data_IF_203803701382
#
_entry.id   IF_203803701382
#
_cell.length_a   1.000
_cell.length_b   1.000
_cell.length_c   1.000
_cell.angle_alpha   90.00
_cell.angle_beta   90.00
_cell.angle_gamma   90.00
#
_symmetry.space_group_name_H-M   'P 1'
#
loop_
_entity.id
_entity.type
_entity.pdbx_description
1 polymer ?
#
# COMPACT_ATOMS: atom_id res chain seq x y z
N UNK A 1 -8.08 16.76 12.59
CA UNK A 1 -6.54 16.44 12.82
C UNK A 1 -5.98 14.53 13.22
N UNK A 2 -6.26 14.00 14.04
CA UNK A 2 -5.67 13.06 14.59
C UNK A 2 -6.69 12.10 13.51
N UNK A 3 -8.03 12.37 13.53
CA UNK A 3 -8.69 11.30 12.97
C UNK A 3 -7.75 11.57 11.04
N UNK A 4 -7.74 12.21 10.53
CA UNK A 4 -7.02 12.02 9.09
C UNK A 4 -5.46 11.35 8.61
N UNK A 5 -4.59 11.25 10.04
CA UNK A 5 -3.39 10.60 10.24
C UNK A 5 -3.99 9.37 10.53
N UNK A 6 -4.61 9.58 11.69
CA UNK A 6 -5.36 7.85 12.11
C UNK A 6 -5.59 7.20 10.90
N UNK A 7 -7.07 7.85 10.00
CA UNK A 7 -7.12 7.10 8.87
C UNK A 7 -6.03 6.95 7.78
N UNK A 8 -4.90 7.25 7.43
CA UNK A 8 -4.02 7.58 6.47
C UNK A 8 -3.53 5.95 7.07
N UNK A 9 -2.65 6.01 8.34
CA UNK A 9 -2.03 4.88 8.93
C UNK A 9 -2.95 3.80 8.99
N UNK A 10 -4.33 3.90 9.33
CA UNK A 10 -5.32 2.64 9.64
C UNK A 10 -5.72 2.18 8.02
N UNK A 11 -5.71 2.92 7.15
CA UNK A 11 -5.56 2.51 5.74
C UNK A 11 -4.35 1.78 4.98
N UNK A 12 -3.23 2.34 5.63
CA UNK A 12 -2.33 1.44 5.37
C UNK A 12 -1.87 0.22 6.06
N UNK A 13 -2.11 0.16 7.70
CA UNK A 13 -2.47 -0.50 8.43
C UNK A 13 -3.31 -1.88 7.35
N UNK A 14 -4.51 -1.66 7.47
CA UNK A 14 -5.45 -2.52 7.17
C UNK A 14 -4.58 -3.18 5.10
N UNK A 15 -4.26 -2.27 4.76
CA UNK A 15 -3.87 -2.67 3.56
C UNK A 15 -2.56 -3.49 3.38
N UNK A 16 -1.62 -3.27 4.80
CA UNK A 16 -0.33 -4.40 4.79
C UNK A 16 -1.31 -5.38 5.02
N UNK A 17 -2.45 -6.02 6.02
CA UNK A 17 -2.91 -6.89 6.53
C UNK A 17 -3.80 -7.81 5.46
N UNK A 18 -4.20 -6.93 4.51
CA UNK A 18 -5.06 -7.23 3.83
C UNK A 18 -4.61 -8.80 2.65
N UNK A 19 -5.12 -10.17 2.98
CA UNK A 19 -4.79 -11.08 2.23
C UNK A 19 -5.04 -11.63 0.57
N UNK A 20 -6.13 -10.27 0.73
CA UNK A 20 -7.17 -10.26 -0.84
C UNK A 20 -6.13 -9.66 -2.06
N UNK A 21 -5.50 -10.05 -3.23
CA UNK A 21 -5.35 -9.29 -4.41
C UNK A 21 -6.08 -8.15 -5.02
N UNK A 22 -5.36 -7.02 -4.13
CA UNK A 22 -6.10 -5.42 -4.88
C UNK A 22 -4.74 -4.79 -5.08
N UNK A 23 -4.51 -3.75 -5.87
CA UNK A 23 -3.84 -2.52 -6.33
C UNK A 23 -2.74 -2.02 -5.37
N UNK A 24 -1.60 -2.64 -5.48
CA UNK A 24 -0.51 -2.71 -4.64
C UNK A 24 0.25 -1.11 -4.53
N UNK A 25 0.40 -0.58 -3.75
CA UNK A 25 1.03 0.87 -3.63
C UNK A 25 2.11 1.20 -3.51
N UNK A 26 3.26 0.10 -3.55
CA UNK A 26 4.35 0.64 -4.12
C UNK A 26 4.87 -0.42 -5.57
N UNK A 27 5.64 0.72 -6.31
CA UNK A 27 5.73 0.19 -7.37
C UNK A 27 7.36 -1.41 -6.77
N UNK A 28 7.04 -1.86 -8.00
CA UNK A 28 8.35 -2.86 -8.61
C UNK A 28 9.59 -2.21 -8.01
N UNK A 29 10.36 -2.81 -7.53
CA UNK A 29 12.02 -2.45 -7.30
C UNK A 29 12.68 -3.77 -8.32
N UNK A 30 13.79 -3.36 -8.76
CA UNK A 30 14.27 -4.76 -9.01
C UNK A 30 15.29 -5.42 -8.33
N UNK A 31 15.79 -4.54 -7.34
CA UNK A 31 16.31 -5.21 -5.70
C UNK A 31 15.38 -6.26 -5.66
N UNK A 32 14.03 -5.84 -5.73
CA UNK A 32 12.68 -6.69 -4.62
C UNK A 32 12.61 -7.91 -5.62
N UNK A 33 12.61 -7.54 -6.72
CA UNK A 33 12.60 -8.58 -7.93
C UNK A 33 13.59 -9.80 -7.83
N UNK A 34 15.18 -9.38 -7.67
CA UNK A 34 16.07 -9.93 -7.25
C UNK A 34 15.91 -10.99 -6.30
N UNK A 35 15.26 -10.12 -4.68
CA UNK A 35 15.66 -11.39 -3.48
C UNK A 35 14.41 -11.88 -4.06
N UNK A 36 13.32 -11.69 -4.29
CA UNK A 36 11.96 -12.80 -4.63
C UNK A 36 12.88 -13.92 -5.43
N UNK A 37 13.00 -13.62 -6.59
CA UNK A 37 14.00 -14.81 -7.49
C UNK A 37 14.50 -15.73 -6.38
N UNK A 38 15.58 -15.10 -5.90
CA UNK A 38 16.67 -16.43 -5.35
C UNK A 38 16.13 -16.40 -4.18
N UNK A 39 14.49 -16.15 -2.99
CA UNK A 39 13.95 -16.94 -2.52
C UNK A 39 13.13 -18.00 -3.04
N UNK A 40 12.88 -17.64 -4.21
CA UNK A 40 11.80 -18.87 -4.90
C UNK A 40 12.78 -20.42 -5.58
N UNK A 41 14.13 -19.23 -5.90
CA UNK A 41 14.97 -20.30 -6.39
C UNK A 41 15.66 -21.69 -5.12
N UNK A 42 15.55 -20.97 -3.65
CA UNK A 42 15.92 -21.42 -2.60
C UNK A 42 14.91 -22.39 -2.31
N UNK A 43 13.59 -22.10 -2.30
CA UNK A 43 12.37 -22.84 -2.17
C UNK A 43 11.98 -23.73 -2.85
N UNK A 44 12.59 -23.58 -4.48
CA UNK A 44 12.64 -24.76 -5.60
C UNK A 44 13.75 -26.15 -5.35
N UNK A 45 15.25 -25.25 -4.51
CA UNK A 45 16.24 -26.88 -4.41
C UNK A 45 15.52 -27.20 -3.46
N UNK A 46 14.70 -26.69 -2.00
CA UNK A 46 14.12 -26.86 -0.75
C UNK A 46 13.01 -27.97 -1.09
N UNK A 47 11.95 -27.71 -2.18
CA UNK A 47 11.43 -28.44 -2.01
C UNK A 47 11.80 -29.88 -2.79
N UNK A 48 13.18 -30.05 -3.90
CA UNK A 48 13.26 -30.88 -4.58
C UNK A 48 14.37 -31.72 -3.61
N UNK A 49 14.25 -31.75 -2.17
CA UNK A 49 14.91 -32.37 -1.28
C UNK A 49 14.00 -33.49 -0.25
N UNK A 50 12.90 -32.75 -0.14
CA UNK A 50 12.15 -33.16 0.34
C UNK A 50 10.74 -34.02 -0.58
N UNK A 51 10.45 -35.25 0.13
CA UNK A 51 9.84 -35.85 -0.22
C UNK A 51 8.26 -35.47 -0.31
N UNK A 52 7.96 -35.78 -1.70
CA UNK A 52 5.97 -35.33 -1.81
C UNK A 52 5.19 -35.47 -1.06
N UNK A 53 5.28 -36.98 -0.19
CA UNK A 53 4.43 -37.03 0.93
C UNK A 53 4.39 -36.18 1.81
N UNK A 54 5.47 -35.38 2.32
CA UNK A 54 5.71 -34.44 3.35
C UNK A 54 4.84 -33.12 2.84
N UNK A 55 5.90 -32.98 1.47
CA UNK A 55 4.55 -31.76 0.62
C UNK A 55 3.26 -31.70 1.17
N UNK A 56 3.08 -32.41 0.16
CA UNK A 56 1.30 -32.96 0.46
C UNK A 56 0.92 -32.63 1.97
N UNK A 57 1.30 -33.64 2.94
CA UNK A 57 0.74 -32.71 4.30
C UNK A 57 0.72 -31.89 4.69
N UNK A 58 2.00 -31.23 4.02
CA UNK A 58 2.18 -29.60 4.68
C UNK A 58 0.86 -28.65 3.72
N UNK A 59 0.65 -29.15 2.52
CA UNK A 59 -0.36 -28.26 1.79
C UNK A 59 -1.37 -28.79 2.31
N UNK A 60 -1.97 -29.68 2.75
CA UNK A 60 -3.45 -29.81 3.01
C UNK A 60 -3.64 -29.33 4.56
N UNK A 61 -2.04 -28.82 4.82
CA UNK A 61 -2.62 -27.51 6.25
C UNK A 61 -2.95 -26.27 5.93
N UNK A 62 -2.38 -26.16 4.46
CA UNK A 62 -3.48 -25.03 4.20
C UNK A 62 -4.80 -24.78 3.39
N UNK A 63 -4.99 -25.84 2.90
CA UNK A 63 -6.15 -25.98 1.89
C UNK A 63 -7.03 -25.16 3.16
N UNK A 64 -7.66 -24.06 2.73
CA UNK A 64 -8.49 -23.43 3.67
C UNK A 64 -10.16 -24.11 2.97
N UNK A 65 -10.86 -24.42 3.93
CA UNK A 65 -11.88 -25.34 3.70
C UNK A 65 -13.26 -23.88 3.60
N UNK A 66 -12.82 -22.89 4.22
CA UNK A 66 -13.87 -22.12 4.18
C UNK A 66 -14.45 -21.19 2.80
N UNK A 67 -13.17 -21.54 1.97
CA UNK A 67 -13.44 -20.88 0.45
C UNK A 67 -14.59 -21.75 -0.45
N UNK A 68 -15.09 -22.80 -0.29
CA UNK A 68 -16.52 -23.39 -0.59
C UNK A 68 -17.28 -22.75 -0.02
N UNK A 69 -17.54 -22.84 0.99
CA UNK A 69 -18.87 -21.60 1.74
C UNK A 69 -18.89 -20.37 1.11
N UNK A 70 -20.37 -19.57 0.73
CA UNK A 70 -20.14 -18.24 0.61
C UNK A 70 -20.91 -17.88 2.81
N UNK A 71 -20.33 -17.68 3.24
CA UNK A 71 -20.49 -16.83 4.54
C UNK A 71 -20.57 -15.47 4.43
N UNK A 72 -22.10 -15.38 4.73
CA UNK A 72 -22.38 -14.10 5.03
C UNK A 72 -21.64 -12.95 5.85
N UNK A 73 -21.45 -11.74 5.47
CA UNK A 73 -19.97 -11.13 6.33
C UNK A 73 -20.35 -10.95 7.89
N UNK A 74 -21.55 -11.09 8.04
CA UNK A 74 -21.85 -10.86 9.69
C UNK A 74 -21.76 -12.52 10.22
N UNK A 75 -21.59 -13.67 9.87
CA UNK A 75 -21.17 -14.90 9.97
C UNK A 75 -19.63 -15.62 9.83
N UNK A 76 -19.39 -14.39 9.47
CA UNK A 76 -17.75 -14.83 9.26
C UNK A 76 -16.77 -15.01 10.81
N UNK A 77 -16.20 -15.55 11.12
CA UNK A 77 -15.48 -15.84 12.13
C UNK A 77 -14.08 -14.84 12.42
N UNK A 78 -14.12 -14.26 13.35
CA UNK A 78 -13.29 -13.06 13.44
C UNK A 78 -12.04 -13.79 13.68
N UNK A 79 -11.32 -14.47 12.89
CA UNK A 79 -10.04 -14.64 12.71
C UNK A 79 -8.64 -14.30 12.45
N UNK A 80 -9.05 -12.33 11.87
CA UNK A 80 -7.97 -11.40 12.06
C UNK A 80 -8.17 -10.90 12.89
N UNK A 81 -8.78 -11.01 14.36
CA UNK A 81 -9.05 -10.10 15.87
C UNK A 81 -7.93 -11.33 16.39
N UNK A 82 -8.12 -12.38 16.21
CA UNK A 82 -6.99 -13.61 17.07
C UNK A 82 -5.89 -13.40 16.60
N UNK A 83 -5.59 -13.14 15.47
CA UNK A 83 -4.41 -13.19 14.31
C UNK A 83 -3.95 -11.98 14.78
N UNK A 84 -4.23 -11.15 14.94
CA UNK A 84 -3.85 -9.78 15.11
C UNK A 84 -3.61 -10.01 16.91
N UNK A 85 -4.16 -9.79 17.59
CA UNK A 85 -3.25 -10.56 19.17
C UNK A 85 -2.76 -11.31 19.36
N UNK A 86 -2.29 -12.73 18.39
CA UNK A 86 -1.02 -13.39 18.83
C UNK A 86 -0.28 -12.88 18.18
N UNK A 87 -0.15 -12.06 17.30
CA UNK A 87 0.85 -11.24 16.60
C UNK A 87 1.16 -10.44 18.01
N UNK A 88 0.82 -9.81 18.66
CA UNK A 88 0.75 -8.38 19.71
C UNK A 88 1.32 -9.31 20.57
N UNK A 89 0.85 -10.06 21.30
CA UNK A 89 1.29 -11.14 21.94
C UNK A 89 2.86 -11.74 22.21
N UNK A 90 2.92 -11.98 20.61
CA UNK A 90 4.30 -12.40 20.46
C UNK A 90 5.38 -11.79 20.02
N UNK A 91 5.11 -10.18 19.98
CA UNK A 91 5.89 -9.22 19.96
C UNK A 91 6.19 -8.54 21.41
N UNK A 92 5.09 -8.68 21.98
CA UNK A 92 5.37 -8.18 23.21
C UNK A 92 6.51 -9.29 24.23
N UNK A 93 5.85 -10.64 24.00
CA UNK A 93 6.84 -11.28 24.52
C UNK A 93 7.89 -11.28 24.19
N UNK A 94 8.67 -10.94 23.15
CA UNK A 94 10.06 -10.80 22.62
C UNK A 94 10.95 -9.40 23.02
N UNK A 95 9.87 -8.30 23.14
CA UNK A 95 10.06 -6.96 23.95
C UNK A 95 10.12 -7.48 25.57
N UNK A 96 9.77 -7.92 26.38
CA UNK A 96 9.55 -8.37 27.23
C UNK A 96 10.89 -9.42 28.34
N UNK A 97 11.35 -10.32 26.91
CA UNK A 97 12.69 -11.12 27.62
C UNK A 97 13.49 -9.99 26.81
N UNK A 98 13.55 -9.37 25.55
CA UNK A 98 14.86 -8.22 25.72
C UNK A 98 14.79 -7.24 26.47
N UNK A 99 13.63 -6.47 27.35
CA UNK A 99 13.78 -5.48 28.62
C UNK A 99 14.47 -6.28 29.80
N UNK A 100 14.03 -7.71 29.64
CA UNK A 100 14.78 -8.27 31.07
C UNK A 100 15.65 -8.38 30.74
N UNK A 101 16.45 -8.45 29.93
CA UNK A 101 17.52 -8.89 29.67
C UNK A 101 18.69 -7.40 29.18
N UNK A 102 18.08 -6.43 29.65
CA UNK A 102 18.53 -4.46 29.43
C UNK A 102 18.84 -4.71 27.73
N UNK A 103 18.26 -4.72 26.91
CA UNK A 103 18.70 -4.97 25.92
C UNK A 103 17.85 -3.46 24.72
N UNK A 104 18.31 -2.41 24.59
CA UNK A 104 17.71 -1.63 24.04
C UNK A 104 17.12 -1.55 22.64
N UNK A 105 15.84 -2.56 22.63
CA UNK A 105 15.50 -2.82 21.06
C UNK A 105 14.57 -1.62 20.75
N UNK A 106 14.24 -1.46 19.98
CA UNK A 106 13.07 -0.52 19.10
C UNK A 106 12.17 -1.92 18.70
N UNK A 107 10.80 -1.42 19.69
CA UNK A 107 9.67 -1.94 19.80
C UNK A 107 8.97 -1.81 18.29
N UNK A 108 9.00 -0.79 17.49
CA UNK A 108 8.71 -0.31 16.08
C UNK A 108 8.88 -2.10 15.05
N UNK A 109 10.57 -2.49 15.26
CA UNK A 109 11.45 -3.32 15.06
C UNK A 109 11.20 -4.27 15.09
N UNK A 110 10.61 -4.71 16.44
CA UNK A 110 10.29 -5.85 16.40
C UNK A 110 8.67 -6.44 16.17
N UNK A 111 8.11 -5.50 16.65
CA UNK A 111 6.57 -5.54 16.29
C UNK A 111 6.29 -5.76 14.25
N UNK A 112 7.20 -4.89 13.75
CA UNK A 112 7.63 -5.14 12.40
C UNK A 112 7.64 -6.73 11.56
N UNK A 113 8.37 -7.00 12.24
CA UNK A 113 9.44 -8.10 12.24
C UNK A 113 8.10 -9.36 12.26
N UNK A 114 7.56 -9.23 13.05
CA UNK A 114 6.72 -10.18 13.92
C UNK A 114 5.52 -10.54 12.84
N UNK A 115 5.24 -9.07 12.05
CA UNK A 115 3.95 -8.70 11.38
C UNK A 115 4.15 -9.58 9.76
N UNK A 116 5.47 -9.17 9.71
CA UNK A 116 6.05 -9.68 8.59
C UNK A 116 6.11 -11.06 8.00
N UNK A 117 6.91 -11.84 9.48
CA UNK A 117 7.43 -13.29 9.64
C UNK A 117 6.51 -14.13 9.52
N UNK A 118 4.98 -13.49 10.23
CA UNK A 118 3.69 -13.98 10.27
C UNK A 118 3.03 -13.98 8.98
N UNK A 119 2.83 -13.20 8.13
CA UNK A 119 2.62 -12.45 7.38
C UNK A 119 3.26 -13.75 5.59
N UNK A 120 4.31 -13.89 6.02
CA UNK A 120 5.21 -14.76 4.69
C UNK A 120 4.79 -16.37 5.59
N UNK A 121 5.09 -16.59 6.34
CA UNK A 121 4.38 -18.10 7.23
C UNK A 121 3.01 -18.59 6.82
N UNK A 122 2.01 -17.44 6.93
CA UNK A 122 0.92 -17.85 6.12
C UNK A 122 0.75 -17.65 4.80
N UNK A 123 1.54 -17.77 3.93
CA UNK A 123 1.26 -17.83 2.48
C UNK A 123 1.00 -16.23 1.61
N UNK A 124 0.93 -15.02 2.36
CA UNK A 124 0.02 -14.53 1.68
C UNK A 124 0.80 -13.66 0.57
N UNK A 125 2.06 -13.95 0.82
CA UNK A 125 2.69 -13.69 -0.51
C UNK A 125 2.79 -14.49 -2.00
N UNK A 126 1.89 -13.47 -2.86
CA UNK A 126 1.79 -14.66 -4.59
C UNK A 126 2.63 -14.50 -5.06
N UNK A 127 3.08 -15.43 -5.94
CA UNK A 127 4.01 -15.14 -7.08
C UNK A 127 3.86 -13.71 -7.60
N UNK A 128 3.15 -13.19 -8.12
CA UNK A 128 2.66 -11.83 -8.53
C UNK A 128 2.92 -10.26 -7.95
N UNK A 129 2.50 -10.72 -6.21
CA UNK A 129 2.61 -9.57 -5.58
C UNK A 129 3.42 -9.31 -4.41
N UNK A 130 4.37 -10.19 -4.19
CA UNK A 130 5.56 -10.43 -3.11
C UNK A 130 6.04 -9.93 -3.56
N UNK A 131 7.13 -9.29 -4.93
CA UNK A 131 7.62 -8.38 -5.13
C UNK A 131 7.30 -6.69 -5.04
N UNK A 132 6.28 -6.60 -5.15
CA UNK A 132 5.70 -5.41 -4.41
C UNK A 132 5.55 -5.29 -2.57
N UNK A 133 5.00 -5.89 -2.32
CA UNK A 133 5.30 -6.19 -0.63
C UNK A 133 6.75 -6.12 -0.22
N UNK A 134 7.36 -6.46 -0.82
CA UNK A 134 8.99 -6.92 -0.54
C UNK A 134 9.36 -5.01 -0.34
N UNK A 135 9.17 -4.66 -1.88
CA UNK A 135 9.45 -3.48 -2.03
C UNK A 135 9.05 -2.33 -1.29
N UNK A 136 7.77 -2.76 0.11
CA UNK A 136 7.33 -1.80 0.72
C UNK A 136 7.81 -2.25 2.09
N UNK A 137 8.81 -3.19 2.31
CA UNK A 137 9.31 -3.75 3.44
C UNK A 137 10.73 -3.10 3.24
N UNK A 138 11.22 -3.13 2.25
CA UNK A 138 12.55 -2.45 1.86
C UNK A 138 13.10 -0.79 2.38
N UNK A 139 11.45 0.02 1.64
CA UNK A 139 11.54 1.00 1.51
C UNK A 139 11.21 1.16 3.64
N UNK A 140 10.76 0.58 4.32
CA UNK A 140 10.49 1.09 5.40
C UNK A 140 12.00 0.86 6.27
N UNK A 141 12.73 -0.29 6.19
CA UNK A 141 13.96 -0.19 6.73
C UNK A 141 15.23 0.08 6.16
N UNK A 142 15.22 0.66 4.61
CA UNK A 142 15.91 1.26 4.11
C UNK A 142 15.33 2.84 4.78
N UNK A 143 13.99 3.52 5.05
CA UNK A 143 14.03 4.60 5.60
C UNK A 143 14.82 4.70 6.56
N UNK A 144 14.76 3.87 8.24
CA UNK A 144 15.74 3.63 9.47
C UNK A 144 16.87 3.71 8.97
N UNK A 145 17.69 2.99 8.37
CA UNK A 145 19.09 3.33 7.69
C UNK A 145 19.60 4.40 7.36
N UNK A 146 18.28 5.03 6.65
CA UNK A 146 19.30 6.39 5.62
C UNK A 146 18.72 7.60 6.48
N UNK A 147 18.35 7.05 7.77
CA UNK A 147 17.92 8.32 8.82
C UNK A 147 19.14 8.68 9.21
N UNK A 148 19.45 7.15 10.12
CA UNK A 148 20.57 7.23 10.97
C UNK A 148 22.06 7.72 10.12
N UNK A 149 21.93 7.35 9.05
CA UNK A 149 23.20 8.22 8.16
C UNK A 149 23.27 9.19 8.00
N UNK A 150 21.86 10.24 7.62
CA UNK A 150 21.45 11.49 7.42
C UNK A 150 21.79 12.09 9.05
N UNK A 151 21.43 11.36 10.09
CA UNK A 151 22.01 12.09 11.14
C UNK A 151 23.21 11.97 11.62
N UNK A 152 23.81 11.00 11.61
CA UNK A 152 25.49 10.33 11.60
C UNK A 152 25.99 11.57 10.64
N UNK A 153 25.60 11.77 9.47
CA UNK A 153 26.72 12.74 8.62
C UNK A 153 26.51 14.24 9.45
N UNK A 154 25.54 14.38 9.79
CA UNK A 154 24.74 16.37 10.22
C UNK A 154 25.61 16.08 11.76
N UNK A 155 25.43 15.16 12.41
CA UNK A 155 26.38 14.76 13.78
C UNK A 155 27.63 14.77 13.53
N UNK A 156 28.19 14.47 12.09
CA UNK A 156 29.60 15.05 11.73
C UNK A 156 30.39 16.33 11.31
N UNK A 157 29.55 16.99 10.92
CA UNK A 157 29.41 18.37 10.54
C UNK A 157 29.34 19.19 11.35
N UNK A 158 28.37 19.02 12.38
CA UNK A 158 28.03 19.93 13.74
C UNK A 158 29.60 19.77 14.46
N UNK A 159 30.30 18.45 14.88
CA UNK A 159 31.43 17.96 16.05
C UNK A 159 32.15 18.93 15.08
N UNK A 160 32.54 18.73 13.70
CA UNK A 160 33.69 19.38 12.94
C UNK A 160 33.53 21.23 12.84
N UNK A 161 32.43 21.59 13.20
CA UNK A 161 32.37 23.09 13.06
C UNK A 161 32.65 23.53 14.79
N UNK A 162 32.06 22.75 15.90
CA UNK A 162 32.48 23.09 17.31
C UNK A 162 33.75 22.95 17.30
N UNK A 163 34.71 21.93 17.03
CA UNK A 163 35.72 21.64 17.29
C UNK A 163 36.72 22.64 16.75
N UNK A 164 36.32 23.36 15.42
CA UNK A 164 37.16 24.19 14.95
C UNK A 164 37.03 25.66 15.39
N UNK A 165 35.72 25.90 15.30
CA UNK A 165 34.83 27.40 15.78
C UNK A 165 34.50 27.54 17.18
N UNK A 166 34.65 27.04 18.18
CA UNK A 166 34.06 26.80 19.52
C UNK A 166 32.74 27.35 19.54
N UNK A 167 32.74 28.45 20.39
CA UNK A 167 31.42 29.13 20.57
C UNK A 167 30.78 29.95 19.72
N UNK A 168 31.61 30.55 18.60
CA UNK A 168 30.86 31.00 17.48
C UNK A 168 30.05 30.10 17.14
N UNK A 169 30.98 28.73 16.87
CA UNK A 169 29.70 27.83 16.04
C UNK A 169 28.56 27.73 16.89
N UNK A 170 29.06 27.51 18.11
CA UNK A 170 27.77 27.40 18.93
C UNK A 170 26.38 28.28 18.84
N UNK A 171 26.83 29.87 19.10
CA UNK A 171 25.98 30.44 18.76
C UNK A 171 25.14 30.52 17.55
N UNK A 172 26.41 30.30 16.57
CA UNK A 172 25.62 29.88 14.84
C UNK A 172 24.50 28.82 15.17
N UNK A 173 24.55 27.83 15.46
CA UNK A 173 24.07 26.85 15.34
C UNK A 173 22.58 26.84 16.15
N UNK A 174 22.58 27.84 17.31
CA UNK A 174 21.58 28.31 18.21
C UNK A 174 20.65 28.64 17.57
N UNK A 175 21.76 30.06 16.60
CA UNK A 175 20.45 31.13 16.02
C UNK A 175 19.87 30.06 14.80
N UNK A 176 20.77 29.01 14.18
CA UNK A 176 19.76 28.30 13.14
C UNK A 176 18.65 27.50 13.47
N UNK A 177 18.89 26.99 14.21
CA UNK A 177 17.93 25.86 14.88
C UNK A 177 16.57 26.87 15.46
N UNK A 178 17.24 28.39 15.53
CA UNK A 178 15.75 28.62 16.20
C UNK A 178 15.10 29.41 15.18
N UNK A 179 15.98 29.60 14.05
CA UNK A 179 14.64 29.99 12.61
C UNK A 179 14.43 28.77 11.69
N UNK A 180 14.90 27.74 11.97
CA UNK A 180 14.35 26.17 11.47
C UNK A 180 13.32 26.03 12.51
N UNK A 181 13.01 26.08 13.62
CA UNK A 181 11.72 26.13 14.28
C UNK A 181 10.68 26.74 14.11
N UNK A 182 11.33 28.06 14.20
CA UNK A 182 10.19 29.48 13.61
C UNK A 182 9.38 29.15 12.39
N UNK A 183 10.69 28.98 10.96
CA UNK A 183 9.58 28.33 9.73
C UNK A 183 9.07 27.19 9.37
N UNK A 184 9.71 26.41 10.35
CA UNK A 184 8.82 24.90 10.54
C UNK A 184 7.71 25.52 11.20
N UNK A 185 7.29 25.87 12.78
CA UNK A 185 6.02 26.48 13.02
C UNK A 185 4.95 27.55 11.98
N UNK A 186 5.74 28.48 11.33
CA UNK A 186 4.76 29.46 10.27
C UNK A 186 4.73 28.33 9.11
N UNK A 187 5.57 27.59 8.22
CA UNK A 187 5.32 27.31 6.87
C UNK A 187 4.34 25.87 7.52
N UNK A 188 4.69 25.35 8.53
CA UNK A 188 3.21 24.02 8.82
C UNK A 188 1.99 24.71 8.82
N UNK A 189 2.26 25.52 9.39
CA UNK A 189 0.41 26.04 9.74
C UNK A 189 -0.05 26.66 8.14
N UNK A 190 0.69 27.35 7.24
CA UNK A 190 0.34 27.76 6.12
C UNK A 190 0.34 26.95 5.35
N UNK A 191 0.78 25.78 5.17
CA UNK A 191 1.00 24.33 4.01
C UNK A 191 -0.64 23.64 4.67
N UNK A 192 -0.71 23.27 5.80
CA UNK A 192 -1.68 22.87 6.72
C UNK A 192 -3.18 23.57 6.27
N UNK A 193 -3.27 24.98 6.05
CA UNK A 193 -4.68 25.74 5.63
C UNK A 193 -4.71 25.36 4.21
N UNK A 194 -3.57 25.12 3.16
CA UNK A 194 -4.27 24.96 1.62
C UNK A 194 -4.56 23.04 1.55
N UNK A 195 -3.90 22.57 2.59
CA UNK A 195 -4.23 21.12 2.55
C UNK A 195 -5.59 20.89 2.79
N UNK A 196 -5.93 21.11 3.81
CA UNK A 196 -7.73 21.03 4.55
C UNK A 196 -8.77 21.77 3.74
N UNK A 197 -8.37 22.63 3.00
CA UNK A 197 -9.00 23.61 2.28
C UNK A 197 -9.21 23.01 0.71
N UNK A 198 -7.67 22.10 0.34
CA UNK A 198 -8.16 21.27 -0.89
C UNK A 198 -9.01 19.80 -0.22
N UNK A 199 -9.07 19.71 0.50
CA UNK A 199 -9.81 17.92 0.75
C UNK A 199 -11.39 17.92 1.38
N UNK A 200 -11.65 19.95 1.86
CA UNK A 200 -13.23 20.19 2.06
C UNK A 200 -13.79 20.36 0.85
N UNK A 201 -12.30 21.43 0.17
CA UNK A 201 -13.33 21.50 -1.28
C UNK A 201 -13.57 20.27 -2.06
N UNK A 202 -12.43 19.19 -2.02
CA UNK A 202 -12.81 18.12 -2.93
C UNK A 202 -13.80 17.03 -2.27
N UNK A 203 -14.29 17.40 -1.14
CA UNK A 203 -15.31 16.63 -0.48
C UNK A 203 -16.47 17.14 -0.98
N UNK A 204 -16.61 18.41 -0.67
CA UNK A 204 -17.96 19.51 -1.45
C UNK A 204 -17.71 19.08 -2.91
N UNK A 205 -16.66 19.26 -3.75
CA UNK A 205 -17.19 18.77 -4.91
C UNK A 205 -17.65 17.52 -5.28
N UNK A 206 -17.22 16.09 -4.05
CA UNK A 206 -17.65 15.48 -4.46
C UNK A 206 -19.50 14.71 -4.20
N UNK A 207 -20.11 16.02 -3.30
CA UNK A 207 -21.19 15.96 -3.21
C UNK A 207 -21.84 16.87 -4.09
N UNK A 208 -21.78 17.75 -4.40
CA UNK A 208 -22.10 18.66 -5.47
C UNK A 208 -22.36 17.89 -7.02
N UNK A 209 -21.13 17.55 -7.32
CA UNK A 209 -21.39 16.66 -8.92
C UNK A 209 -21.84 15.46 -8.67
N UNK A 210 -22.23 14.57 -7.60
CA UNK A 210 -23.32 13.68 -7.95
C UNK A 210 -24.65 13.94 -8.44
N UNK A 211 -25.40 14.84 -8.62
CA UNK A 211 -26.30 15.31 -9.49
C UNK A 211 -25.82 15.39 -10.58
N UNK A 212 -24.77 15.77 -10.76
CA UNK A 212 -24.85 17.11 -12.18
C UNK A 212 -24.11 15.79 -12.93
N UNK A 213 -23.40 14.73 -12.14
CA UNK A 213 -22.91 13.40 -13.07
C UNK A 213 -23.92 12.29 -13.45
N UNK A 214 -25.12 13.01 -12.35
CA UNK A 214 -26.04 12.03 -12.72
C UNK A 214 -26.73 12.58 -14.03
N UNK A 215 -27.28 13.48 -13.84
CA UNK A 215 -27.84 14.15 -15.17
C UNK A 215 -26.88 13.82 -16.54
N UNK A 216 -25.76 14.40 -16.14
CA UNK A 216 -24.65 13.93 -17.86
C UNK A 216 -24.60 12.71 -17.99
N UNK A 217 -24.42 11.66 -17.08
CA UNK A 217 -24.60 10.29 -17.52
C UNK A 217 -26.12 9.72 -17.91
N UNK A 218 -27.10 10.42 -17.28
CA UNK A 218 -28.53 10.01 -17.96
C UNK A 218 -28.03 10.46 -19.79
N UNK A 219 -27.92 11.69 -19.60
CA UNK A 219 -27.61 12.35 -21.07
C UNK A 219 -26.98 11.68 -22.12
N UNK A 220 -25.70 11.19 -21.19
CA UNK A 220 -24.68 10.73 -22.56
C UNK A 220 -25.51 8.93 -22.45
N UNK A 221 -25.93 8.46 -21.64
CA UNK A 221 -26.73 7.33 -22.03
C UNK A 221 -27.98 7.26 -22.80
N UNK A 222 -28.62 8.47 -22.47
CA UNK A 222 -29.94 8.55 -23.91
C UNK A 222 -29.18 8.76 -25.16
N UNK A 223 -28.18 9.85 -25.58
CA UNK A 223 -27.94 9.91 -26.88
C UNK A 223 -26.95 8.78 -27.41
N UNK A 224 -26.33 7.50 -26.26
CA UNK A 224 -26.22 6.22 -26.96
C UNK A 224 -26.69 5.47 -27.49
N UNK A 225 -28.28 5.46 -26.43
CA UNK A 225 -29.22 4.27 -26.61
C UNK A 225 -30.18 5.13 -28.18
N UNK A 226 -30.26 5.81 -28.15
CA UNK A 226 -30.82 6.66 -29.65
C UNK A 226 -29.78 6.66 -30.64
N UNK A 227 -28.93 6.24 -30.59
CA UNK A 227 -27.43 6.40 -31.87
C UNK A 227 -27.71 4.87 -32.44
N UNK A 228 -27.65 3.75 -31.22
CA UNK A 228 -27.48 2.06 -31.17
C UNK A 228 -29.08 1.60 -31.85
N UNK A 229 -29.95 2.77 -31.68
CA UNK A 229 -31.50 2.29 -32.28
C UNK A 229 -31.41 2.49 -33.66
N UNK A 230 -30.59 3.91 -34.38
CA UNK A 230 -30.33 4.21 -35.43
C UNK A 230 -29.80 3.50 -36.03
N UNK A 231 -28.67 3.35 -35.61
CA UNK A 231 -27.27 2.43 -36.26
C UNK A 231 -28.03 0.69 -36.23
N UNK A 232 -28.88 -0.01 -35.48
CA UNK A 232 -29.62 -0.68 -35.65
C UNK A 232 -30.50 -1.17 -36.77
N UNK A 233 -31.49 -0.43 -36.96
CA UNK A 233 -32.50 -0.04 -37.97
C UNK A 233 -31.71 0.37 -39.54
N UNK A 234 -30.21 0.82 -39.43
CA UNK A 234 -29.70 1.37 -40.45
C UNK A 234 -29.13 -0.40 -40.87
N UNK A 235 -28.65 -0.81 -40.08
CA UNK A 235 -27.96 -1.97 -40.94
C UNK A 235 -28.91 -2.73 -41.00
N UNK A 236 -29.65 -3.00 -40.37
CA UNK A 236 -31.19 -3.98 -40.74
C UNK A 236 -31.48 -3.78 -42.29
N UNK A 237 -31.86 -2.24 -42.39
CA UNK A 237 -32.38 -1.93 -44.24
C UNK A 237 -30.98 -2.38 -44.91
N UNK A 238 -29.68 -1.74 -44.68
CA UNK A 238 -29.24 -2.48 -45.45
C UNK A 238 -28.23 -3.53 -45.48
N UNK A 239 -28.45 -4.18 -44.83
CA UNK A 239 -28.67 -5.83 -44.97
C UNK A 239 -29.69 -6.51 -45.80
N UNK A 240 -30.80 -5.79 -45.62
CA UNK A 240 -32.16 -5.89 -46.95
C UNK A 240 -31.92 -5.87 -48.38
N UNK A 241 -30.91 -4.74 -47.89
CA UNK A 241 -30.95 -4.07 -50.10
C UNK A 241 -29.67 -4.49 -50.25
N UNK A 242 -28.88 -5.40 -49.49
CA UNK A 242 -27.86 -6.10 -50.10
C UNK A 242 -26.54 -4.90 -50.03
N UNK A 243 -26.73 -3.60 -49.68
CA UNK A 243 -25.96 -2.59 -49.70
C UNK A 243 -24.37 -2.48 -49.22
N UNK A 244 -23.41 -3.43 -49.26
CA UNK A 244 -22.46 -3.97 -48.52
C UNK A 244 -21.30 -2.38 -48.23
N UNK A 245 -21.52 -1.34 -48.61
CA UNK A 245 -20.87 -0.30 -48.67
C UNK A 245 -21.36 0.58 -47.41
N UNK A 246 -22.31 0.80 -47.20
CA UNK A 246 -23.31 1.06 -45.97
C UNK A 246 -22.76 0.37 -44.41
N UNK A 247 -22.94 -0.93 -44.76
CA UNK A 247 -22.40 -1.93 -43.73
C UNK A 247 -21.23 -1.69 -43.36
N UNK A 248 -20.30 -1.31 -43.78
CA UNK A 248 -18.66 -1.21 -43.89
C UNK A 248 -18.20 0.32 -43.19
N UNK A 249 -19.23 0.70 -43.50
CA UNK A 249 -19.19 2.48 -42.46
C UNK A 249 -19.87 2.57 -41.35
N UNK A 250 -20.87 2.10 -41.10
CA UNK A 250 -21.33 1.40 -39.67
C UNK A 250 -20.32 0.66 -38.37
N UNK A 251 -19.46 -0.37 -39.00
CA UNK A 251 -18.88 -0.98 -38.74
C UNK A 251 -17.73 -0.08 -37.82
N UNK A 252 -17.16 0.72 -38.61
CA UNK A 252 -15.69 1.84 -38.32
C UNK A 252 -16.41 2.95 -36.98
N UNK A 253 -17.82 3.28 -37.59
CA UNK A 253 -18.54 4.31 -36.34
C UNK A 253 -18.93 3.75 -35.65
N UNK A 254 -18.79 2.51 -35.06
CA UNK A 254 -18.97 2.16 -33.78
C UNK A 254 -18.08 1.78 -33.03
N UNK A 255 -16.48 1.66 -33.37
CA UNK A 255 -15.16 1.26 -33.33
C UNK A 255 -14.45 2.73 -32.00
#
# INVERSE_FOLDING_TARGET
MVFEKARSVIKTSVNLGRQDEGVERFPANEISRNIVKGVFAINKAVCSIIPDKILKKIEHRFYDKSQEQYVAPEDKPAFDLVRASVNLIAAAGIILVATSMKLPLSTTFVSFMVLMGTSLADKAWAKGSAVYRISGVLIVVGGWFLTAIIALSVSIVFASLLFNFKIYALIALVIAALLLIFKSHIFYRHNRYKSEVNLELADEWFKSDFQKIESEVREKLSFILDRFENYYNMAIDSLIEKNRKTLARITVEIQ
#
